data_IF_687903741159
#
_entry.id   IF_687903741159
#
_cell.length_a   1.000
_cell.length_b   1.000
_cell.length_c   1.000
_cell.angle_alpha   90.00
_cell.angle_beta   90.00
_cell.angle_gamma   90.00
#
_symmetry.space_group_name_H-M   'P 1'
#
loop_
_entity.id
_entity.type
_entity.pdbx_description
1 polymer ?
#
# COMPACT_ATOMS: atom_id res chain seq x y z
N UNK A 1 11.80 10.02 49.97
CA UNK A 1 10.47 9.81 49.62
C UNK A 1 10.30 10.56 48.18
N UNK A 2 10.17 11.63 48.16
CA UNK A 2 10.06 11.85 46.50
C UNK A 2 10.47 11.41 45.60
N UNK A 3 11.78 10.80 45.34
CA UNK A 3 11.86 9.93 44.21
C UNK A 3 11.58 8.90 43.84
N UNK A 4 10.59 7.56 45.04
CA UNK A 4 9.66 6.77 44.84
C UNK A 4 8.37 7.32 44.70
N UNK A 5 7.72 8.23 44.96
CA UNK A 5 6.55 9.18 44.31
C UNK A 5 6.80 8.97 42.75
N UNK A 6 8.10 9.97 42.17
CA UNK A 6 7.88 10.00 41.11
C UNK A 6 8.17 8.79 40.21
N UNK A 7 8.81 7.92 40.65
CA UNK A 7 9.06 6.44 39.56
C UNK A 7 7.61 6.06 39.79
N UNK A 8 6.77 5.93 40.60
CA UNK A 8 5.27 5.66 40.91
C UNK A 8 4.06 6.42 39.98
N UNK A 9 4.49 7.47 39.90
CA UNK A 9 3.79 8.23 39.26
C UNK A 9 4.21 7.79 37.34
N UNK A 10 5.70 7.80 37.37
CA UNK A 10 6.18 7.16 35.56
C UNK A 10 5.67 5.61 35.36
N UNK A 11 5.55 5.07 36.19
CA UNK A 11 5.13 3.56 36.10
C UNK A 11 3.64 3.85 35.51
N UNK A 12 2.95 4.10 36.78
CA UNK A 12 1.38 4.39 36.07
C UNK A 12 1.21 5.23 34.76
N UNK A 13 1.64 6.16 34.42
CA UNK A 13 2.07 6.90 33.21
C UNK A 13 2.17 5.91 32.06
N UNK A 14 3.50 4.91 31.86
CA UNK A 14 3.13 4.21 31.04
C UNK A 14 2.85 2.55 30.86
N UNK A 15 2.22 2.57 32.11
CA UNK A 15 0.99 1.40 32.02
C UNK A 15 -0.45 1.74 31.74
N UNK A 16 -0.53 3.42 31.22
CA UNK A 16 -1.79 3.42 31.20
C UNK A 16 -1.57 3.88 29.56
N UNK A 17 -0.49 4.46 28.82
CA UNK A 17 -0.12 5.07 27.96
C UNK A 17 -0.09 3.67 26.84
N UNK A 18 0.64 2.92 26.84
CA UNK A 18 1.46 1.96 26.27
C UNK A 18 0.13 1.07 25.33
N UNK A 19 -0.71 0.69 26.27
CA UNK A 19 -1.78 0.00 26.25
C UNK A 19 -3.09 0.62 25.17
N UNK A 20 -3.28 2.40 25.80
CA UNK A 20 -3.90 3.38 24.89
C UNK A 20 -3.43 3.10 23.33
N UNK A 21 -2.12 3.80 23.63
CA UNK A 21 -1.43 4.35 22.05
C UNK A 21 -1.25 2.92 21.12
N UNK A 22 -1.00 1.78 21.65
CA UNK A 22 -1.64 0.30 21.06
C UNK A 22 -2.89 -0.14 20.24
N UNK A 23 -3.86 0.12 21.39
CA UNK A 23 -5.13 0.47 21.06
C UNK A 23 -5.59 1.40 19.43
N UNK A 24 -5.13 2.27 19.44
CA UNK A 24 -5.32 3.78 19.28
C UNK A 24 -4.89 3.30 17.64
N UNK A 25 -3.70 3.25 17.71
CA UNK A 25 -2.47 2.49 16.60
C UNK A 25 -3.05 1.23 15.99
N UNK A 26 -3.81 0.56 16.23
CA UNK A 26 -4.45 -0.40 15.96
C UNK A 26 -5.69 -0.24 14.85
N UNK A 27 -6.57 0.48 15.47
CA UNK A 27 -7.69 0.91 15.24
C UNK A 27 -7.32 1.84 14.03
N UNK A 28 -6.42 2.61 14.54
CA UNK A 28 -5.94 3.70 12.92
C UNK A 28 -5.10 2.79 11.79
N UNK A 29 -4.89 1.96 11.86
CA UNK A 29 -4.16 0.73 10.64
C UNK A 29 -5.40 0.09 9.96
N UNK A 30 -6.37 -0.19 10.87
CA UNK A 30 -7.36 -1.21 10.40
C UNK A 30 -7.92 -0.24 9.49
N UNK A 31 -8.75 0.89 9.91
CA UNK A 31 -9.78 1.38 9.06
C UNK A 31 -8.88 2.66 7.56
N UNK A 32 -7.46 2.15 7.99
CA UNK A 32 -6.44 2.61 7.10
C UNK A 32 -6.32 1.90 5.93
N UNK A 33 -6.77 0.24 6.50
CA UNK A 33 -6.29 -0.68 6.04
C UNK A 33 -7.35 -0.84 4.83
N UNK A 34 -8.70 -0.85 5.50
CA UNK A 34 -9.58 -1.44 4.23
C UNK A 34 -9.63 0.02 3.97
N UNK A 35 -9.52 1.44 4.46
CA UNK A 35 -9.72 2.63 2.88
C UNK A 35 -8.76 1.98 1.72
N UNK A 36 -7.76 1.23 1.72
CA UNK A 36 -6.44 1.02 0.90
C UNK A 36 -7.22 -0.36 0.41
N UNK A 37 -7.87 -1.19 0.86
CA UNK A 37 -8.28 -2.40 -0.05
C UNK A 37 -9.56 -1.66 -0.89
N UNK A 38 -10.68 -0.62 -0.35
CA UNK A 38 -11.44 -0.74 -1.41
C UNK A 38 -10.84 0.41 -2.52
N UNK A 39 -9.78 1.02 -2.01
CA UNK A 39 -9.25 2.50 -3.14
C UNK A 39 -8.78 0.96 -4.40
N UNK A 40 -7.96 -0.52 -3.84
CA UNK A 40 -7.42 -1.19 -4.91
C UNK A 40 -8.26 -1.83 -5.49
N UNK A 41 -9.37 -2.10 -4.61
CA UNK A 41 -10.62 -2.69 -5.73
C UNK A 41 -10.98 -2.14 -6.58
N UNK A 42 -11.49 -0.77 -6.18
CA UNK A 42 -12.09 -0.04 -7.33
C UNK A 42 -11.02 0.39 -8.26
N UNK A 43 -9.85 0.54 -8.20
CA UNK A 43 -8.91 0.53 -9.15
C UNK A 43 -8.70 -0.15 -10.15
N UNK A 44 -8.82 -1.73 -9.24
CA UNK A 44 -8.34 -2.94 -10.18
C UNK A 44 -10.03 -3.35 -11.49
N UNK A 45 -11.26 -2.41 -11.10
CA UNK A 45 -12.73 -2.57 -11.59
C UNK A 45 -12.32 -1.96 -12.98
N UNK A 46 -11.45 -0.83 -12.51
CA UNK A 46 -11.77 0.38 -13.62
C UNK A 46 -10.45 0.12 -14.59
N UNK A 47 -9.66 -0.93 -14.35
CA UNK A 47 -8.22 -0.86 -15.39
C UNK A 47 -8.95 -1.96 -16.16
N UNK A 48 -8.05 -1.49 -17.47
CA UNK A 48 -8.47 -2.07 -18.76
C UNK A 48 -8.03 -3.34 -18.26
N UNK A 49 -8.53 -4.70 -18.90
CA UNK A 49 -8.14 -6.11 -18.96
C UNK A 49 -6.75 -6.45 -19.95
N UNK A 50 -6.41 -5.83 -20.22
CA UNK A 50 -5.05 -5.38 -20.84
C UNK A 50 -4.51 -5.01 -20.76
N UNK A 51 -3.31 -4.69 -20.11
CA UNK A 51 -2.43 -3.41 -19.59
C UNK A 51 -1.29 -4.20 -21.50
N UNK A 52 -0.82 -3.19 -22.10
CA UNK A 52 0.16 -3.22 -23.18
C UNK A 52 1.50 -3.22 -22.30
N UNK A 53 2.37 -4.66 -22.85
CA UNK A 53 3.51 -4.38 -21.91
C UNK A 53 4.29 -4.00 -23.07
N UNK A 54 5.50 -3.41 -22.52
CA UNK A 54 6.92 -2.62 -22.73
C UNK A 54 6.51 -2.66 -23.97
N UNK A 55 6.27 -2.07 -25.27
CA UNK A 55 6.98 -2.35 -26.50
C UNK A 55 5.57 -2.34 -27.97
N UNK A 56 4.27 -2.25 -27.42
CA UNK A 56 3.40 -2.35 -28.43
C UNK A 56 3.25 -0.44 -28.98
N UNK A 57 2.27 -0.19 -30.31
CA UNK A 57 2.21 0.70 -31.03
C UNK A 57 1.12 1.68 -29.81
N UNK A 58 0.53 1.18 -29.42
CA UNK A 58 -0.64 1.77 -28.10
C UNK A 58 -0.28 1.72 -27.05
N UNK A 59 0.96 1.52 -26.43
CA UNK A 59 1.72 1.11 -25.11
C UNK A 59 1.25 2.84 -24.14
N UNK A 60 2.07 3.06 -24.65
CA UNK A 60 2.35 5.06 -24.27
C UNK A 60 0.90 5.08 -24.12
N UNK A 61 -0.20 5.26 -24.56
CA UNK A 61 -1.32 5.79 -24.63
C UNK A 61 -2.23 5.31 -23.16
N UNK A 62 -2.36 4.37 -23.81
CA UNK A 62 -2.76 3.24 -22.69
C UNK A 62 -1.90 3.62 -21.51
N UNK A 63 -0.96 3.18 -21.07
CA UNK A 63 0.12 3.56 -20.06
C UNK A 63 -0.73 5.36 -19.12
N UNK A 64 -0.88 6.21 -19.92
CA UNK A 64 -0.75 7.45 -19.67
C UNK A 64 -2.30 7.21 -19.08
N UNK A 65 -3.19 7.14 -19.77
CA UNK A 65 -4.62 6.51 -19.50
C UNK A 65 -4.54 6.24 -17.45
N UNK A 66 -4.09 4.98 -17.85
CA UNK A 66 -4.19 4.88 -16.61
C UNK A 66 -3.61 5.37 -15.40
N UNK A 67 -2.43 6.18 -15.55
CA UNK A 67 -1.23 7.10 -14.88
C UNK A 67 -2.03 8.28 -14.38
N UNK A 68 -3.01 8.72 -15.22
CA UNK A 68 -3.79 9.67 -14.51
C UNK A 68 -4.83 9.04 -13.57
N UNK A 69 -5.78 8.04 -14.32
CA UNK A 69 -6.46 7.27 -13.27
C UNK A 69 -6.20 6.91 -12.18
N UNK A 70 -4.83 6.59 -11.83
CA UNK A 70 -4.07 6.15 -10.69
C UNK A 70 -3.64 7.77 -9.30
N UNK A 71 -3.33 9.10 -10.50
CA UNK A 71 -3.08 10.36 -10.46
C UNK A 71 -4.70 10.73 -9.51
N UNK A 72 -5.93 10.39 -10.19
CA UNK A 72 -7.30 10.74 -9.54
C UNK A 72 -7.69 10.10 -8.46
N UNK A 73 -7.18 8.43 -8.63
CA UNK A 73 -7.48 7.80 -7.10
C UNK A 73 -6.49 8.53 -6.01
N UNK A 74 -5.29 8.88 -6.64
CA UNK A 74 -4.51 9.37 -5.51
C UNK A 74 -5.16 10.44 -4.65
N UNK A 75 -5.55 11.71 -5.47
CA UNK A 75 -5.77 13.16 -5.30
C UNK A 75 -7.11 12.58 -4.16
N UNK A 76 -8.68 11.53 -4.94
CA UNK A 76 -9.82 11.19 -4.10
C UNK A 76 -9.17 10.38 -2.93
N UNK A 77 -8.41 9.99 -2.87
CA UNK A 77 -7.46 8.69 -1.54
C UNK A 77 -7.03 9.73 -0.57
N UNK A 78 -6.99 11.14 -0.54
CA UNK A 78 -6.53 11.94 0.60
C UNK A 78 -5.28 12.57 0.20
N UNK A 79 -4.74 12.26 -1.42
CA UNK A 79 -3.47 13.35 -1.78
C UNK A 79 -2.59 13.04 -1.02
N UNK A 80 -2.26 12.93 0.24
CA UNK A 80 -0.99 13.46 1.30
C UNK A 80 -0.54 12.33 1.58
N UNK A 81 -1.79 11.52 2.34
CA UNK A 81 -1.82 10.36 2.59
C UNK A 81 -1.12 9.05 2.12
N UNK A 82 -1.61 9.05 0.84
CA UNK A 82 -1.01 8.09 0.02
C UNK A 82 0.40 8.26 -0.71
N UNK A 83 1.50 7.72 -0.55
CA UNK A 83 2.65 7.92 -1.32
C UNK A 83 3.16 7.59 -2.59
N UNK A 84 2.37 6.50 -2.93
CA UNK A 84 2.44 5.92 -4.48
C UNK A 84 1.50 4.85 -4.36
N UNK A 85 1.20 4.88 -6.26
CA UNK A 85 0.02 3.44 -6.16
C UNK A 85 0.49 3.04 -7.41
N UNK A 86 1.16 1.85 -7.36
CA UNK A 86 1.49 1.39 -8.06
C UNK A 86 1.12 -0.10 -8.44
N UNK A 87 0.74 -0.48 -10.15
CA UNK A 87 0.29 -1.44 -10.70
C UNK A 87 1.16 -2.35 -10.90
N UNK A 88 0.75 -3.82 -10.90
CA UNK A 88 2.09 -4.88 -10.53
C UNK A 88 1.45 -5.80 -10.99
N UNK A 89 1.27 -6.84 -12.16
CA UNK A 89 1.72 -7.77 -12.74
C UNK A 89 2.27 -9.10 -12.05
N UNK A 90 1.29 -10.17 -11.98
CA UNK A 90 2.42 -11.53 -11.76
C UNK A 90 2.26 -12.36 -13.12
N UNK A 91 3.44 -12.57 -13.44
CA UNK A 91 4.10 -13.26 -14.38
C UNK A 91 3.98 -15.25 -14.18
N UNK A 92 3.58 -15.77 -15.65
CA UNK A 92 3.32 -17.04 -15.11
C UNK A 92 4.00 -18.15 -14.08
N UNK A 93 5.74 -17.47 -14.04
CA UNK A 93 6.44 -17.97 -13.48
C UNK A 93 6.42 -17.42 -12.17
N UNK A 94 5.18 -16.72 -11.32
CA UNK A 94 5.19 -16.06 -10.32
C UNK A 94 5.78 -14.85 -9.57
N UNK A 95 6.77 -14.49 -10.46
CA UNK A 95 7.23 -13.23 -10.59
C UNK A 95 6.47 -12.13 -10.78
N UNK A 96 6.10 -11.26 -9.79
CA UNK A 96 5.69 -9.67 -9.97
C UNK A 96 6.22 -8.69 -10.53
N UNK A 97 5.76 -7.86 -10.96
CA UNK A 97 6.32 -6.91 -12.13
C UNK A 97 5.91 -5.53 -12.18
N UNK A 98 6.11 -4.61 -12.15
CA UNK A 98 5.79 -3.33 -12.38
C UNK A 98 5.47 -2.81 -13.73
N UNK A 99 3.84 -2.62 -14.12
CA UNK A 99 3.23 -2.21 -15.08
C UNK A 99 2.93 -0.71 -15.02
N UNK A 100 2.72 -0.12 -14.19
CA UNK A 100 2.39 1.69 -14.36
C UNK A 100 2.37 2.07 -12.46
N UNK A 101 3.55 3.45 -12.74
CA UNK A 101 3.23 4.03 -11.44
C UNK A 101 2.59 5.36 -11.48
N UNK A 102 2.02 5.96 -10.14
CA UNK A 102 0.99 7.37 -10.80
C UNK A 102 2.38 8.20 -11.03
N UNK A 103 3.65 7.84 -10.36
CA UNK A 103 4.82 8.97 -10.18
C UNK A 103 5.75 9.05 -11.41
N UNK A 104 5.55 8.20 -11.98
CA UNK A 104 6.10 7.63 -13.61
C UNK A 104 6.52 6.48 -14.26
N UNK A 105 7.78 6.26 -14.96
CA UNK A 105 7.91 5.19 -15.83
C UNK A 105 8.45 4.07 -14.74
N UNK A 106 7.93 2.81 -14.86
CA UNK A 106 8.41 2.01 -13.64
C UNK A 106 9.78 1.20 -14.44
N UNK A 107 10.47 1.76 -15.48
CA UNK A 107 11.71 1.31 -16.47
C UNK A 107 12.93 0.98 -15.57
N UNK A 108 13.13 1.68 -14.09
CA UNK A 108 14.19 1.40 -13.04
C UNK A 108 13.90 0.77 -12.40
N UNK A 109 12.51 -0.07 -12.35
CA UNK A 109 11.87 -0.84 -11.24
C UNK A 109 11.70 -2.59 -11.49
N UNK A 110 12.59 -3.60 -11.78
CA UNK A 110 12.13 -4.65 -12.68
C UNK A 110 11.06 -5.68 -11.87
N UNK A 111 11.37 -6.02 -10.71
CA UNK A 111 10.58 -6.82 -10.12
C UNK A 111 9.80 -6.16 -8.83
N UNK A 112 8.94 -6.24 -8.14
CA UNK A 112 8.56 -6.38 -7.17
C UNK A 112 8.14 -7.93 -6.53
N UNK A 113 8.48 -7.46 -4.94
CA UNK A 113 8.11 -8.52 -4.10
C UNK A 113 7.57 -8.34 -2.68
N UNK A 114 6.06 -8.91 -2.66
CA UNK A 114 5.14 -9.12 -1.71
C UNK A 114 5.59 -9.23 -0.44
N UNK A 115 5.26 -8.43 0.31
CA UNK A 115 5.31 -8.49 2.06
C UNK A 115 5.25 -9.38 2.28
N UNK A 116 5.43 -10.78 3.13
CA UNK A 116 5.55 -11.95 3.16
C UNK A 116 3.87 -12.25 3.68
N UNK A 117 3.69 -11.30 4.17
CA UNK A 117 1.74 -11.49 4.75
C UNK A 117 0.86 -10.77 3.34
N UNK A 118 1.49 -10.19 2.40
CA UNK A 118 0.15 -10.55 1.18
C UNK A 118 0.83 -11.29 0.14
N UNK A 119 1.93 -12.11 -0.11
CA UNK A 119 1.87 -13.26 -0.81
C UNK A 119 1.32 -14.15 -0.97
N UNK A 120 0.69 -14.78 -0.25
CA UNK A 120 -0.29 -15.59 0.10
C UNK A 120 -1.23 -15.69 -0.55
N UNK A 121 -2.05 -13.94 -0.50
CA UNK A 121 -3.12 -13.33 -0.73
C UNK A 121 -3.06 -12.98 -1.86
N UNK A 122 -2.48 -12.35 -2.74
CA UNK A 122 -1.86 -11.70 -3.77
C UNK A 122 -1.51 -13.36 -5.02
N UNK A 123 -1.19 -14.04 -4.43
CA UNK A 123 -0.73 -15.66 -5.45
C UNK A 123 -2.59 -15.86 -5.35
N UNK A 124 -3.33 -15.71 -4.78
CA UNK A 124 -4.60 -16.63 -4.82
C UNK A 124 -5.33 -15.47 -5.18
N UNK A 125 -4.95 -14.05 -6.20
CA UNK A 125 -5.59 -13.23 -6.58
C UNK A 125 -6.59 -12.10 -5.79
N UNK A 126 -6.24 -11.96 -4.11
CA UNK A 126 -7.16 -11.79 -3.05
C UNK A 126 -6.29 -10.35 -2.52
N UNK A 127 -7.38 -9.05 -1.83
CA UNK A 127 -6.45 -7.92 -1.84
C UNK A 127 -6.08 -8.08 -0.38
N UNK A 128 -5.25 -7.28 0.49
CA UNK A 128 -5.25 -6.93 1.46
C UNK A 128 -4.18 -5.79 2.26
N UNK A 129 -4.23 -5.61 2.96
CA UNK A 129 -3.24 -4.38 3.60
C UNK A 129 -2.18 -4.89 5.08
N UNK A 130 -1.17 -4.29 4.62
CA UNK A 130 0.24 -4.68 5.82
C UNK A 130 0.30 -3.60 6.64
N UNK A 131 0.39 -2.92 7.64
CA UNK A 131 0.92 -2.11 8.64
C UNK A 131 2.52 -1.31 8.03
N UNK A 132 3.37 -1.96 7.66
CA UNK A 132 4.66 -1.78 7.06
C UNK A 132 5.21 -2.51 6.48
N UNK A 133 5.78 -1.90 5.15
CA UNK A 133 6.79 -2.28 4.36
C UNK A 133 7.82 -2.10 4.98
N UNK A 134 8.57 -2.98 5.35
CA UNK A 134 9.99 -2.84 5.50
C UNK A 134 10.79 -2.89 4.28
N UNK A 135 11.01 -1.75 4.69
CA UNK A 135 12.17 -1.37 2.95
C UNK A 135 13.84 -2.03 3.17
N UNK A 136 13.63 -3.20 3.11
CA UNK A 136 15.34 -3.37 2.48
C UNK A 136 16.28 -2.59 1.25
#
# INVERSE_FOLDING_TARGET
MAALAATAVLITLVALLVPTYGRVRSSLTRERGDRLVGMARFIATELPPALPVTGDSGAASARLRVQELLRRARTAGGGSELRSIDVVAREAGGRYRYLVRADGDPSGWSSYAPPAELRSLTAGGKSGSVASIDAE
#
